data_IF_927699292070
#
_entry.id   IF_927699292070
#
_cell.length_a   1.000
_cell.length_b   1.000
_cell.length_c   1.000
_cell.angle_alpha   90.00
_cell.angle_beta   90.00
_cell.angle_gamma   90.00
#
_symmetry.space_group_name_H-M   'P 1'
#
loop_
_entity.id
_entity.type
_entity.pdbx_description
1 polymer ?
#
# COMPACT_ATOMS: atom_id res chain seq x y z
N UNK A 1 13.13 -17.97 15.25
CA UNK A 1 11.92 -17.80 14.86
C UNK A 1 12.32 -17.07 13.61
N UNK A 2 11.59 -17.55 12.62
CA UNK A 2 11.94 -18.19 11.07
C UNK A 2 12.15 -16.51 10.37
N UNK A 3 12.79 -16.83 9.56
CA UNK A 3 13.95 -15.81 8.66
C UNK A 3 13.66 -16.15 7.13
N UNK A 4 13.62 -15.11 6.50
CA UNK A 4 14.06 -15.50 5.02
C UNK A 4 14.37 -14.35 4.37
N UNK A 5 15.87 -14.32 3.49
CA UNK A 5 16.20 -12.98 3.57
C UNK A 5 16.84 -13.34 1.68
N UNK A 6 15.78 -12.72 1.05
CA UNK A 6 16.53 -12.80 -0.82
C UNK A 6 15.87 -11.72 -1.49
N UNK A 7 15.99 -11.64 -2.23
CA UNK A 7 15.52 -10.65 -3.55
C UNK A 7 14.24 -11.03 -4.36
N UNK A 8 13.41 -9.76 -4.21
CA UNK A 8 12.06 -9.76 -5.11
C UNK A 8 12.41 -9.30 -6.26
N UNK A 9 11.50 -9.58 -7.57
CA UNK A 9 11.40 -8.64 -8.85
C UNK A 9 10.89 -7.43 -8.93
N UNK A 10 9.72 -7.20 -8.15
CA UNK A 10 8.61 -6.27 -7.94
C UNK A 10 8.30 -5.94 -6.31
N UNK A 11 7.16 -5.18 -6.30
CA UNK A 11 6.76 -5.19 -4.71
C UNK A 11 5.57 -6.35 -4.70
N UNK A 12 5.34 -6.84 -6.46
CA UNK A 12 4.30 -7.82 -6.38
C UNK A 12 4.88 -9.07 -6.45
N UNK A 13 6.38 -9.30 -6.90
CA UNK A 13 6.70 -10.48 -6.47
C UNK A 13 6.74 -10.78 -4.48
N UNK A 14 6.92 -9.54 -4.40
CA UNK A 14 7.29 -9.40 -3.17
C UNK A 14 6.21 -10.21 -2.21
N UNK A 15 4.97 -9.65 -2.89
CA UNK A 15 3.57 -9.71 -1.77
C UNK A 15 3.68 -11.36 -2.37
N UNK A 16 4.36 -11.89 -2.96
CA UNK A 16 3.49 -13.56 -3.62
C UNK A 16 4.24 -14.27 -2.54
N UNK A 17 5.52 -13.69 -2.38
CA UNK A 17 6.62 -14.40 -1.14
C UNK A 17 6.67 -14.42 0.23
N UNK A 18 6.13 -12.81 0.59
CA UNK A 18 5.26 -13.09 2.31
C UNK A 18 4.39 -13.97 2.28
N UNK A 19 3.51 -13.61 1.15
CA UNK A 19 1.96 -14.98 1.48
C UNK A 19 3.03 -16.35 1.76
N UNK A 20 3.68 -16.67 1.09
CA UNK A 20 4.48 -17.92 0.43
C UNK A 20 5.20 -18.13 2.05
N UNK A 21 5.96 -17.23 2.33
CA UNK A 21 6.42 -17.43 3.76
C UNK A 21 5.68 -17.80 4.82
N UNK A 22 4.94 -16.98 4.97
CA UNK A 22 3.62 -16.38 6.00
C UNK A 22 2.80 -18.08 6.02
N UNK A 23 2.41 -18.49 5.02
CA UNK A 23 1.59 -19.40 5.17
C UNK A 23 2.26 -21.23 4.61
N UNK A 24 3.60 -21.19 4.41
CA UNK A 24 4.26 -22.15 4.13
C UNK A 24 5.22 -22.55 4.39
N UNK A 25 6.20 -21.41 4.48
CA UNK A 25 7.59 -21.56 5.50
C UNK A 25 7.78 -21.53 6.72
N UNK A 26 6.51 -21.31 7.47
CA UNK A 26 6.69 -21.08 8.81
C UNK A 26 6.53 -22.61 9.21
N UNK A 27 7.01 -22.84 10.49
CA UNK A 27 7.04 -24.05 11.19
C UNK A 27 5.16 -23.90 11.37
N UNK A 28 4.86 -25.28 11.58
CA UNK A 28 3.05 -25.57 11.20
C UNK A 28 2.17 -25.18 12.63
N UNK A 29 2.66 -24.89 13.68
CA UNK A 29 2.56 -24.09 15.05
C UNK A 29 2.70 -22.77 14.86
N UNK A 30 3.49 -21.95 14.19
CA UNK A 30 3.53 -20.55 13.76
C UNK A 30 2.93 -20.36 12.09
N UNK A 31 2.55 -21.22 11.66
CA UNK A 31 1.89 -20.83 10.29
C UNK A 31 1.10 -19.87 10.09
N UNK A 32 0.31 -18.79 9.51
CA UNK A 32 -0.41 -18.38 9.24
C UNK A 32 -1.57 -19.03 8.25
N UNK A 33 -2.42 -18.93 8.75
CA UNK A 33 -3.87 -19.38 7.79
C UNK A 33 -3.94 -17.56 7.04
N UNK A 34 -4.16 -18.12 5.45
CA UNK A 34 -4.91 -17.77 4.31
C UNK A 34 -6.31 -18.02 4.07
N UNK A 35 -6.79 -16.88 4.61
CA UNK A 35 -8.13 -16.30 4.34
C UNK A 35 -9.21 -16.28 3.09
N UNK A 36 -8.09 -15.19 2.30
CA UNK A 36 -8.74 -15.07 1.15
C UNK A 36 -7.09 -14.67 0.54
N UNK A 37 -7.08 -14.48 -0.64
CA UNK A 37 -5.90 -14.06 -1.73
C UNK A 37 -6.81 -14.20 -3.34
N UNK A 38 -6.74 -13.07 -3.78
CA UNK A 38 -6.86 -12.63 -5.27
C UNK A 38 -5.15 -12.88 -6.27
N UNK A 39 -4.98 -13.91 -6.90
CA UNK A 39 -4.10 -14.35 -7.76
C UNK A 39 -3.67 -13.15 -8.79
N UNK A 40 -5.22 -12.85 -9.36
CA UNK A 40 -5.59 -11.88 -10.41
C UNK A 40 -5.84 -10.79 -10.18
N UNK A 41 -4.84 -9.73 -10.69
CA UNK A 41 -4.37 -8.14 -10.34
C UNK A 41 -4.10 -7.70 -11.44
N UNK A 42 -4.45 -6.75 -12.48
CA UNK A 42 -3.82 -6.32 -13.78
C UNK A 42 -3.62 -4.66 -13.67
N UNK A 43 -2.22 -4.43 -13.48
CA UNK A 43 -2.24 -2.82 -13.68
C UNK A 43 -2.15 -2.48 -15.20
N UNK A 44 -2.56 -1.06 -15.32
CA UNK A 44 -2.63 -0.38 -16.42
C UNK A 44 -1.35 0.34 -16.16
N UNK A 45 -0.32 -0.16 -17.11
CA UNK A 45 1.31 0.59 -17.43
C UNK A 45 1.16 1.92 -17.95
N UNK A 46 -0.07 2.04 -19.29
CA UNK A 46 0.39 2.89 -20.22
C UNK A 46 -1.30 3.79 -20.73
N UNK A 47 -1.20 4.69 -21.04
CA UNK A 47 -2.43 5.41 -21.63
C UNK A 47 -2.13 5.80 -22.90
N UNK A 48 -2.82 5.84 -24.17
CA UNK A 48 -2.22 6.23 -25.56
C UNK A 48 -3.41 6.74 -26.03
N UNK A 49 -3.34 7.81 -27.01
CA UNK A 49 -4.51 8.18 -27.79
C UNK A 49 -3.64 8.97 -29.38
N UNK A 50 -4.04 8.63 -30.51
CA UNK A 50 -3.47 9.05 -31.30
C UNK A 50 -4.14 9.99 -31.88
N UNK A 51 -5.58 10.52 -31.40
CA UNK A 51 -5.90 11.42 -31.63
C UNK A 51 -6.69 12.24 -30.71
N UNK A 52 -5.94 13.11 -29.58
CA UNK A 52 -6.02 13.48 -28.56
C UNK A 52 -4.99 13.53 -27.35
N UNK A 53 -5.03 14.43 -26.51
CA UNK A 53 -3.92 14.12 -25.56
C UNK A 53 -4.66 13.66 -24.50
N UNK A 54 -3.81 12.55 -24.20
CA UNK A 54 -3.75 11.65 -22.50
C UNK A 54 -2.59 11.82 -21.99
N UNK A 55 -3.35 11.48 -20.77
CA UNK A 55 -1.72 11.36 -19.99
C UNK A 55 -2.28 10.28 -18.58
N UNK A 56 -1.26 9.52 -18.22
CA UNK A 56 -1.32 8.49 -17.13
C UNK A 56 -2.24 9.24 -15.41
N UNK A 57 -1.93 10.42 -15.75
CA UNK A 57 -2.62 10.91 -14.69
C UNK A 57 -4.05 11.53 -14.52
N UNK A 58 -4.54 12.21 -15.87
CA UNK A 58 -5.60 12.61 -16.31
C UNK A 58 -6.19 11.24 -17.43
N UNK A 59 -7.00 10.51 -17.46
CA UNK A 59 -7.62 9.45 -18.39
C UNK A 59 -9.15 9.28 -18.06
N UNK A 60 -10.20 8.91 -18.91
CA UNK A 60 -11.22 7.81 -18.82
C UNK A 60 -11.02 6.66 -17.93
N UNK A 61 -9.75 6.51 -18.14
CA UNK A 61 -9.58 4.47 -17.60
C UNK A 61 -9.37 4.29 -16.20
N UNK A 62 -8.87 5.63 -15.47
CA UNK A 62 -8.56 5.94 -14.20
C UNK A 62 -9.85 5.67 -13.03
N UNK A 63 -9.82 5.54 -11.72
CA UNK A 63 -10.56 5.55 -11.13
C UNK A 63 -11.43 6.99 -10.80
N UNK A 64 -10.86 7.73 -10.61
CA UNK A 64 -10.99 9.50 -10.49
C UNK A 64 -11.08 10.07 -12.22
N UNK A 65 -11.68 9.15 -13.02
CA UNK A 65 -11.85 9.33 -14.51
C UNK A 65 -11.92 10.90 -14.59
N UNK A 66 -10.77 10.98 -15.62
CA UNK A 66 -11.25 12.91 -16.17
C UNK A 66 -11.60 12.89 -17.82
N UNK A 67 -12.34 13.55 -18.13
CA UNK A 67 -12.60 13.62 -19.48
C UNK A 67 -11.70 13.51 -20.20
N UNK A 68 -11.68 12.66 -21.54
CA UNK A 68 -10.93 12.87 -22.63
C UNK A 68 -12.32 13.19 -23.80
N UNK A 69 -11.44 14.08 -24.78
CA UNK A 69 -12.20 14.79 -25.47
C UNK A 69 -10.73 14.29 -27.14
N UNK A 70 -11.24 13.84 -28.20
CA UNK A 70 -10.66 13.40 -29.04
C UNK A 70 -10.70 14.88 -30.08
N UNK A 71 -9.28 14.88 -30.75
CA UNK A 71 -8.95 16.15 -31.53
C UNK A 71 -10.33 15.91 -32.79
N UNK A 72 -10.74 17.46 -32.98
CA UNK A 72 -11.41 17.51 -33.98
C UNK A 72 -11.49 17.19 -35.09
N UNK A 73 -12.46 16.45 -35.56
CA UNK A 73 -12.19 16.29 -37.14
C UNK A 73 -10.95 14.77 -37.21
N UNK A 74 -10.62 14.51 -36.40
CA UNK A 74 -9.15 13.47 -36.62
C UNK A 74 -9.77 11.82 -36.66
N UNK A 75 -11.30 11.46 -37.10
CA UNK A 75 -11.43 10.14 -37.73
C UNK A 75 -10.41 9.08 -37.93
N UNK A 76 -10.62 8.22 -37.71
CA UNK A 76 -10.70 7.39 -36.44
C UNK A 76 -10.35 8.16 -35.01
N UNK A 77 -11.26 8.37 -34.14
CA UNK A 77 -10.53 8.46 -32.89
C UNK A 77 -10.65 7.36 -32.15
N UNK A 78 -8.58 7.52 -31.56
CA UNK A 78 -8.18 6.01 -30.77
C UNK A 78 -8.01 6.52 -29.30
N UNK A 79 -8.16 5.80 -28.39
CA UNK A 79 -7.61 6.09 -26.87
C UNK A 79 -7.59 4.02 -26.87
N UNK A 80 -6.46 4.09 -25.85
CA UNK A 80 -6.21 3.11 -25.55
C UNK A 80 -5.51 2.68 -24.32
N UNK A 81 -5.47 1.46 -23.91
CA UNK A 81 -4.56 1.16 -22.28
C UNK A 81 -3.51 0.27 -22.69
N UNK A 82 -2.33 0.14 -21.85
CA UNK A 82 -1.61 -1.56 -21.92
C UNK A 82 -1.47 -1.62 -20.41
N UNK A 83 -1.15 -2.92 -20.26
CA UNK A 83 -1.52 -3.57 -19.05
C UNK A 83 -0.12 -4.17 -18.77
N UNK A 84 0.18 -4.41 -17.49
CA UNK A 84 1.32 -5.31 -17.32
C UNK A 84 1.73 -6.52 -17.94
N UNK A 85 0.45 -7.50 -18.18
CA UNK A 85 0.37 -8.77 -18.48
C UNK A 85 -0.87 -8.49 -19.56
N UNK A 86 -0.38 -9.82 -20.55
CA UNK A 86 -1.57 -10.24 -21.60
C UNK A 86 -3.08 -10.12 -20.92
N UNK A 87 -4.03 -9.79 -21.40
CA UNK A 87 -5.27 -9.55 -20.73
C UNK A 87 -6.41 -10.25 -21.91
N UNK A 88 -7.71 -10.66 -21.50
CA UNK A 88 -8.80 -10.59 -22.36
C UNK A 88 -10.27 -9.71 -22.12
N UNK A 89 -10.74 -9.79 -22.87
CA UNK A 89 -12.34 -8.86 -22.74
C UNK A 89 -12.98 -9.12 -22.92
N UNK A 90 -13.79 -9.37 -22.08
CA UNK A 90 -15.64 -9.87 -21.68
C UNK A 90 -16.25 -9.13 -21.70
N UNK A 91 -16.20 -7.53 -21.53
CA UNK A 91 -16.96 -6.45 -21.36
C UNK A 91 -16.52 -5.20 -21.23
N UNK A 92 -17.46 -4.12 -21.62
CA UNK A 92 -16.51 -2.87 -21.22
C UNK A 92 -18.08 -1.84 -20.95
N UNK A 93 -17.92 -1.21 -19.99
CA UNK A 93 -18.78 0.00 -19.46
C UNK A 93 -18.03 1.42 -19.85
N UNK A 94 -18.92 1.95 -20.65
CA UNK A 94 -18.41 3.61 -21.11
C UNK A 94 -19.34 4.64 -20.93
N UNK A 95 -18.92 5.52 -20.18
CA UNK A 95 -19.76 7.19 -20.19
C UNK A 95 -19.48 7.96 -20.61
N UNK A 96 -20.24 8.17 -21.09
CA UNK A 96 -20.40 9.48 -22.36
C UNK A 96 -19.61 11.02 -21.44
N UNK A 97 -19.49 12.04 -22.04
CA UNK A 97 -18.99 13.43 -21.11
C UNK A 97 -20.13 14.42 -21.50
N UNK A 98 -20.61 14.39 -22.62
CA UNK A 98 -22.16 15.21 -23.37
C UNK A 98 -22.79 13.80 -24.17
N UNK A 99 -23.62 14.91 -24.32
CA UNK A 99 -25.08 14.25 -25.44
C UNK A 99 -24.90 14.17 -27.05
N UNK A 100 -24.14 15.34 -27.17
CA UNK A 100 -23.63 15.42 -28.41
C UNK A 100 -22.58 15.15 -29.19
N UNK A 101 -21.59 14.70 -28.48
CA UNK A 101 -20.04 14.16 -28.91
C UNK A 101 -19.62 12.67 -28.22
N UNK A 102 -20.96 11.51 -28.51
CA UNK A 102 -20.92 10.69 -28.26
C UNK A 102 -20.36 9.35 -29.11
N UNK A 103 -19.53 8.37 -28.94
CA UNK A 103 -19.59 7.13 -29.73
C UNK A 103 -20.73 6.83 -30.71
N UNK A 104 -20.65 6.66 -32.19
CA UNK A 104 -21.65 5.72 -33.03
C UNK A 104 -21.41 4.82 -33.43
N UNK A 105 -20.41 4.64 -33.65
CA UNK A 105 -19.51 3.06 -33.57
C UNK A 105 -18.10 3.01 -33.27
N UNK A 106 -17.93 1.96 -32.74
CA UNK A 106 -17.18 1.62 -31.71
C UNK A 106 -16.50 0.73 -32.16
N UNK A 107 -14.64 -0.01 -32.33
CA UNK A 107 -14.26 -1.28 -32.67
C UNK A 107 -13.38 -1.21 -31.43
N UNK A 108 -13.45 -2.60 -30.48
CA UNK A 108 -12.63 -3.14 -29.14
C UNK A 108 -11.35 -3.90 -30.34
N UNK A 109 -10.63 -3.03 -30.19
CA UNK A 109 -9.01 -3.75 -30.68
C UNK A 109 -8.02 -4.18 -29.85
N UNK A 110 -7.10 -5.34 -30.66
CA UNK A 110 -6.10 -5.63 -29.42
C UNK A 110 -4.54 -5.55 -30.07
N UNK A 111 -3.71 -5.74 -29.73
CA UNK A 111 -2.27 -5.37 -29.95
C UNK A 111 -1.29 -5.89 -29.34
N UNK A 112 -0.24 -7.06 -29.58
CA UNK A 112 0.94 -7.73 -28.80
C UNK A 112 1.81 -6.53 -29.03
N UNK A 113 2.16 -5.50 -30.02
CA UNK A 113 3.08 -4.24 -30.41
C UNK A 113 3.06 -3.36 -30.22
N UNK A 114 1.62 -2.81 -30.02
CA UNK A 114 1.26 -1.61 -29.68
C UNK A 114 0.96 -1.03 -31.50
N UNK A 115 1.40 -1.64 -32.26
CA UNK A 115 1.81 -1.11 -33.74
C UNK A 115 0.87 -1.73 -34.76
N UNK A 116 0.62 -2.92 -34.67
CA UNK A 116 -0.73 -3.46 -35.40
C UNK A 116 -1.85 -4.50 -34.38
N UNK A 117 -2.84 -3.76 -34.66
CA UNK A 117 -4.19 -3.89 -34.56
C UNK A 117 -4.72 -4.81 -35.27
N UNK A 118 -5.73 -5.72 -34.33
CA UNK A 118 -6.70 -6.76 -34.99
C UNK A 118 -8.72 -6.32 -34.07
N UNK A 119 -9.51 -6.33 -34.90
CA UNK A 119 -10.78 -6.31 -34.05
C UNK A 119 -11.03 -6.95 -33.81
N UNK A 120 -11.78 -7.32 -32.21
CA UNK A 120 -12.28 -8.48 -31.76
C UNK A 120 -13.73 -8.06 -31.69
N UNK A 121 -14.39 -6.56 -31.32
CA UNK A 121 -15.91 -6.58 -31.20
C UNK A 121 -16.10 -5.28 -32.19
N UNK A 122 -17.11 -5.36 -32.63
CA UNK A 122 -17.37 -3.65 -33.45
C UNK A 122 -18.99 -3.82 -33.31
N UNK A 123 -19.14 -2.45 -32.71
CA UNK A 123 -20.67 -1.95 -32.41
C UNK A 123 -20.94 -1.01 -33.51
N UNK A 124 -21.71 -0.66 -33.69
CA UNK A 124 -22.31 0.07 -34.78
C UNK A 124 -24.04 1.10 -35.25
N UNK A 125 -24.24 2.34 -35.17
CA UNK A 125 -25.67 2.20 -35.41
C UNK A 125 -26.06 2.97 -33.71
N UNK A 126 -24.92 3.07 -33.00
CA UNK A 126 -25.54 3.99 -31.77
C UNK A 126 -25.81 4.93 -32.10
N UNK A 127 -26.81 5.51 -31.70
CA UNK A 127 -27.45 7.53 -31.30
C UNK A 127 -27.61 7.56 -29.96
N UNK A 128 -28.07 9.23 -29.88
CA UNK A 128 -28.38 9.56 -28.67
C UNK A 128 -29.06 8.79 -27.38
N UNK A 129 -29.63 8.01 -28.14
CA UNK A 129 -30.52 7.52 -26.59
C UNK A 129 -29.51 6.41 -26.90
N UNK A 130 -29.19 5.77 -27.18
CA UNK A 130 -28.19 4.55 -26.76
C UNK A 130 -27.04 4.60 -25.35
N UNK A 131 -26.95 6.11 -25.16
CA UNK A 131 -25.79 6.79 -24.08
C UNK A 131 -27.18 7.19 -23.31
N UNK A 132 -27.33 6.86 -22.00
CA UNK A 132 -28.38 7.25 -20.91
C UNK A 132 -28.32 8.91 -20.73
N UNK A 133 -28.16 9.94 -21.25
CA UNK A 133 -28.27 11.60 -20.98
C UNK A 133 -26.41 11.81 -20.84
N UNK A 134 -26.36 12.78 -20.36
CA UNK A 134 -25.16 13.41 -19.98
C UNK A 134 -24.50 12.16 -19.13
N UNK A 135 -23.48 11.97 -19.32
CA UNK A 135 -22.68 10.80 -17.87
C UNK A 135 -23.40 9.39 -17.90
N UNK A 136 -24.40 9.32 -18.90
CA UNK A 136 -24.76 7.81 -19.35
C UNK A 136 -23.99 6.74 -19.72
N UNK A 137 -23.78 5.74 -18.80
CA UNK A 137 -23.56 4.20 -18.86
C UNK A 137 -23.85 3.72 -20.09
N UNK A 138 -23.29 3.70 -21.08
CA UNK A 138 -23.16 2.09 -21.63
C UNK A 138 -22.48 0.89 -21.74
N UNK A 139 -23.29 -0.23 -21.51
CA UNK A 139 -22.62 -1.52 -21.11
C UNK A 139 -21.90 -1.93 -22.61
N UNK A 140 -21.52 -3.40 -23.04
CA UNK A 140 -20.31 -3.54 -24.18
C UNK A 140 -20.11 -5.22 -23.91
N UNK A 141 -21.16 -6.08 -24.37
CA UNK A 141 -20.28 -7.68 -24.36
C UNK A 141 -19.47 -7.96 -24.91
N UNK A 142 -18.37 -8.83 -24.70
CA UNK A 142 -17.39 -8.63 -25.77
C UNK A 142 -17.17 -10.12 -26.15
N UNK A 143 -16.45 -10.78 -26.98
CA UNK A 143 -16.63 -11.91 -27.46
C UNK A 143 -14.95 -12.43 -27.07
N UNK A 144 -14.15 -11.74 -26.42
CA UNK A 144 -13.27 -12.24 -25.81
C UNK A 144 -12.89 -13.53 -24.57
N UNK A 145 -12.16 -14.12 -24.51
CA UNK A 145 -12.28 -14.97 -23.61
C UNK A 145 -10.41 -15.46 -22.94
N UNK A 146 -10.25 -16.48 -22.30
CA UNK A 146 -8.62 -16.65 -22.03
C UNK A 146 -7.94 -17.41 -22.93
N UNK A 147 -8.32 -17.24 -24.04
CA UNK A 147 -7.36 -17.72 -25.29
C UNK A 147 -6.59 -15.98 -26.66
N UNK A 148 -7.92 -15.02 -25.59
CA UNK A 148 -7.60 -14.28 -26.40
C UNK A 148 -6.99 -12.86 -25.83
N UNK A 149 -5.47 -13.30 -25.06
CA UNK A 149 -4.93 -12.38 -23.89
C UNK A 149 -4.14 -11.60 -25.06
N UNK A 150 -3.68 -10.06 -24.82
CA UNK A 150 -3.08 -9.58 -25.14
C UNK A 150 -3.01 -7.97 -24.15
N UNK A 151 -1.66 -7.34 -24.82
CA UNK A 151 -0.95 -6.53 -23.65
C UNK A 151 -1.44 -5.28 -23.82
N UNK A 152 -1.75 -4.89 -25.30
CA UNK A 152 -2.41 -3.47 -25.63
C UNK A 152 -4.03 -3.62 -26.27
N UNK A 153 -5.21 -2.87 -25.54
CA UNK A 153 -6.48 -2.70 -25.88
C UNK A 153 -6.24 -1.22 -26.18
N UNK A 154 -7.63 -0.64 -27.17
CA UNK A 154 -7.74 0.44 -27.83
C UNK A 154 -9.00 0.63 -27.93
N UNK A 155 -10.20 1.65 -27.96
CA UNK A 155 -11.37 1.98 -28.54
C UNK A 155 -11.16 2.77 -30.04
N UNK A 156 -10.98 2.19 -31.30
CA UNK A 156 -11.36 2.79 -32.32
C UNK A 156 -12.70 2.62 -32.77
N UNK A 157 -12.76 4.79 -32.68
CA UNK A 157 -14.14 5.19 -32.82
C UNK A 157 -14.34 5.88 -34.38
N UNK A 158 -14.62 5.13 -35.28
CA UNK A 158 -15.19 5.77 -36.49
C UNK A 158 -15.72 6.75 -36.58
N UNK A 159 -17.11 6.53 -35.51
CA UNK A 159 -17.59 7.84 -35.99
C UNK A 159 -18.61 8.32 -34.59
N UNK A 160 -18.99 9.34 -34.69
CA UNK A 160 -19.65 9.89 -33.71
C UNK A 160 -20.91 10.75 -33.70
N UNK A 161 -21.46 11.04 -32.76
CA UNK A 161 -22.63 11.85 -33.05
C UNK A 161 -22.73 13.05 -32.79
N UNK A 162 -21.42 13.92 -32.69
CA UNK A 162 -20.96 15.24 -33.09
C UNK A 162 -20.47 15.52 -34.23
N UNK A 163 -20.37 14.45 -35.16
CA UNK A 163 -20.28 14.60 -36.30
C UNK A 163 -18.91 14.82 -36.32
N UNK A 164 -17.98 16.30 -35.66
CA UNK A 164 -16.64 16.39 -35.93
C UNK A 164 -16.19 16.16 -34.67
N UNK A 165 -16.83 15.67 -33.64
CA UNK A 165 -16.56 15.95 -32.41
C UNK A 165 -16.65 14.88 -31.40
N UNK A 166 -15.86 13.96 -30.48
CA UNK A 166 -15.72 13.21 -29.88
C UNK A 166 -15.67 13.37 -28.72
N UNK A 167 -16.01 12.90 -27.11
CA UNK A 167 -16.06 13.22 -25.84
C UNK A 167 -16.45 11.78 -24.87
N UNK A 168 -15.71 11.79 -23.97
CA UNK A 168 -15.71 10.68 -23.41
C UNK A 168 -15.26 10.84 -21.86
N UNK A 169 -15.96 10.47 -20.56
CA UNK A 169 -16.41 10.55 -19.12
C UNK A 169 -15.00 9.74 -18.31
N UNK A 170 -15.46 8.51 -18.92
CA UNK A 170 -14.72 7.07 -17.88
C UNK A 170 -15.03 5.74 -19.61
N UNK A 171 -14.41 4.99 -18.95
CA UNK A 171 -14.04 3.66 -19.60
C UNK A 171 -13.82 2.61 -18.81
N UNK A 172 -14.17 1.38 -18.44
CA UNK A 172 -14.00 0.29 -17.37
C UNK A 172 -13.96 -0.79 -18.53
N UNK A 173 -13.38 -1.55 -18.68
CA UNK A 173 -12.73 -2.67 -19.23
C UNK A 173 -12.76 -3.98 -18.33
N UNK A 174 -13.67 -4.80 -18.47
CA UNK A 174 -13.36 -6.08 -17.62
C UNK A 174 -12.78 -7.53 -17.92
N UNK A 175 -12.96 -8.26 -17.65
CA UNK A 175 -12.36 -9.77 -17.81
C UNK A 175 -13.14 -10.57 -17.08
N UNK A 176 -13.88 -11.40 -17.22
CA UNK A 176 -14.41 -12.89 -16.63
C UNK A 176 -15.82 -11.55 -15.67
N UNK A 177 -15.89 -10.39 -15.58
CA UNK A 177 -16.94 -9.64 -14.64
C UNK A 177 -15.91 -9.17 -13.83
N UNK A 178 -14.91 -9.11 -13.54
CA UNK A 178 -13.62 -8.18 -12.61
C UNK A 178 -13.40 -7.20 -14.00
N UNK A 179 -13.31 -5.96 -13.33
CA UNK A 179 -12.85 -4.55 -13.84
C UNK A 179 -11.00 -4.64 -14.10
N UNK A 180 -10.59 -4.22 -15.14
CA UNK A 180 -8.96 -4.74 -15.10
C UNK A 180 -8.10 -3.51 -15.01
N UNK A 181 -8.70 -1.77 -15.36
CA UNK A 181 -8.52 -1.06 -15.61
C UNK A 181 -9.31 -0.11 -14.09
N UNK A 182 -9.93 -0.31 -13.69
CA UNK A 182 -10.08 0.10 -12.34
C UNK A 182 -9.12 -0.35 -11.20
N UNK A 183 -8.16 0.34 -10.60
CA UNK A 183 -7.22 -0.33 -9.78
C UNK A 183 -7.77 -1.41 -8.87
N UNK A 184 -6.97 -2.51 -9.27
CA UNK A 184 -7.42 -3.58 -9.35
C UNK A 184 -6.07 -4.13 -8.45
N UNK A 185 -6.51 -4.18 -6.40
CA UNK A 185 -5.43 -4.07 -5.75
C UNK A 185 -5.27 -6.19 -5.35
N UNK A 186 -3.90 -6.94 -5.76
CA UNK A 186 -3.75 -7.55 -4.91
C UNK A 186 -4.63 -7.63 -3.56
N UNK A 187 -4.78 -8.79 -2.63
CA UNK A 187 -5.36 -8.73 -1.54
C UNK A 187 -5.15 -9.71 -0.90
N UNK A 188 -4.87 -9.67 0.33
CA UNK A 188 -4.47 -10.68 0.81
C UNK A 188 -4.89 -10.52 2.65
N UNK A 189 -5.86 -11.42 2.98
CA UNK A 189 -6.05 -11.55 4.54
C UNK A 189 -5.74 -12.89 4.83
N UNK A 190 -4.97 -12.93 6.46
CA UNK A 190 -4.24 -13.81 6.88
C UNK A 190 -5.41 -13.73 8.54
N UNK A 191 -4.82 -14.87 9.02
CA UNK A 191 -5.19 -15.26 10.10
C UNK A 191 -3.66 -15.99 11.04
N UNK A 192 -2.98 -15.21 12.08
CA UNK A 192 -2.38 -15.91 12.74
C UNK A 192 -1.96 -16.32 13.88
N UNK A 193 -1.99 -17.21 14.42
CA UNK A 193 -2.21 -18.41 15.65
C UNK A 193 -2.39 -17.64 16.52
N UNK A 194 -0.91 -16.56 17.00
CA UNK A 194 -0.79 -16.52 18.12
C UNK A 194 -0.27 -16.57 19.40
N UNK A 195 -0.68 -16.96 20.09
CA UNK A 195 -0.01 -17.99 21.80
C UNK A 195 -0.85 -19.14 21.84
N UNK A 196 -1.94 -19.80 21.02
CA UNK A 196 -2.28 -21.09 20.98
C UNK A 196 -3.92 -20.48 20.83
N UNK A 197 -4.39 -19.90 21.18
CA UNK A 197 -6.18 -19.64 21.25
C UNK A 197 -6.29 -18.27 20.84
N UNK A 198 -5.39 -17.21 20.71
CA UNK A 198 -5.29 -16.05 19.67
C UNK A 198 -6.09 -16.19 18.38
N UNK A 199 -6.73 -15.08 18.17
CA UNK A 199 -6.68 -15.20 16.69
C UNK A 199 -6.44 -13.93 16.03
N UNK A 200 -5.14 -13.85 15.46
CA UNK A 200 -4.67 -12.50 14.42
C UNK A 200 -5.21 -12.36 13.11
N UNK A 201 -6.25 -10.74 13.16
CA UNK A 201 -6.38 -10.41 11.71
C UNK A 201 -5.60 -9.73 11.30
N UNK A 202 -5.46 -9.77 9.97
CA UNK A 202 -4.50 -8.61 9.14
C UNK A 202 -5.13 -8.72 7.88
N UNK A 203 -4.87 -7.52 7.13
CA UNK A 203 -5.48 -7.92 5.42
C UNK A 203 -4.71 -6.68 4.93
N UNK A 204 -3.87 -7.37 4.11
CA UNK A 204 -2.88 -6.61 3.03
C UNK A 204 -3.33 -6.55 2.06
N UNK A 205 -3.08 -5.37 1.13
CA UNK A 205 -3.65 -4.84 -0.33
C UNK A 205 -2.46 -4.35 -1.11
N UNK A 206 -2.65 -4.25 -2.24
CA UNK A 206 -1.44 -3.37 -3.16
C UNK A 206 -2.17 -2.04 -3.25
N UNK A 207 -1.32 -1.05 -3.22
CA UNK A 207 -1.73 0.57 -3.57
C UNK A 207 -0.67 1.00 -4.60
N UNK A 208 -0.68 1.33 -5.51
CA UNK A 208 -0.04 1.83 -6.77
C UNK A 208 -0.43 2.62 -7.79
N UNK A 209 0.50 3.39 -8.20
CA UNK A 209 0.12 4.02 -9.28
C UNK A 209 1.26 4.05 -10.07
N UNK A 210 1.34 4.16 -11.40
CA UNK A 210 2.60 4.52 -12.23
C UNK A 210 2.93 5.67 -13.08
N UNK A 211 1.96 6.38 -12.69
CA UNK A 211 2.11 7.69 -12.86
C UNK A 211 2.91 8.72 -11.44
N UNK A 212 2.06 8.24 -10.71
CA UNK A 212 2.62 8.73 -9.09
C UNK A 212 3.90 7.99 -8.75
N UNK A 213 4.47 7.05 -9.65
CA UNK A 213 5.97 5.92 -8.74
C UNK A 213 5.80 6.01 -7.74
N UNK A 214 4.65 4.88 -7.37
CA UNK A 214 4.87 4.27 -5.91
C UNK A 214 4.32 2.72 -6.08
N UNK A 215 4.35 1.87 -5.33
CA UNK A 215 4.23 0.88 -5.49
C UNK A 215 3.84 -0.10 -4.21
N UNK A 216 3.16 0.41 -3.39
CA UNK A 216 3.47 0.33 -2.06
C UNK A 216 2.17 -0.61 -1.80
N UNK A 217 2.44 -1.12 -0.93
CA UNK A 217 1.31 -2.10 0.05
C UNK A 217 0.55 -1.09 1.57
N UNK A 218 -0.75 -1.53 1.48
CA UNK A 218 -1.63 -1.28 2.51
C UNK A 218 -1.76 -2.33 3.73
N UNK A 219 -1.57 -2.03 5.39
CA UNK A 219 -1.74 -2.83 5.91
C UNK A 219 -2.80 -2.59 7.12
N UNK A 220 -3.89 -3.50 7.24
CA UNK A 220 -4.91 -2.95 8.17
C UNK A 220 -4.69 -4.11 9.00
N UNK A 221 -4.79 -3.87 9.97
CA UNK A 221 -5.63 -4.77 11.20
C UNK A 221 -7.30 -4.83 11.47
N UNK A 222 -7.63 -6.27 11.79
CA UNK A 222 -8.85 -6.28 12.33
C UNK A 222 -9.18 -7.56 13.22
N UNK A 223 -10.29 -7.28 13.80
CA UNK A 223 -10.46 -8.21 14.95
C UNK A 223 -11.44 -10.01 14.33
N UNK A 224 -11.44 -9.75 13.28
CA UNK A 224 -12.25 -11.04 12.73
C UNK A 224 -12.30 -10.83 10.82
N UNK A 225 -12.64 -11.58 10.32
CA UNK A 225 -12.98 -11.56 8.72
C UNK A 225 -14.28 -12.16 8.53
N UNK A 226 -14.45 -11.33 7.13
CA UNK A 226 -16.39 -11.85 6.29
C UNK A 226 -15.85 -11.81 5.23
N UNK A 227 -15.88 -13.00 4.48
CA UNK A 227 -15.71 -13.66 2.94
C UNK A 227 -15.79 -12.31 1.77
N UNK A 228 -17.16 -12.20 2.42
CA UNK A 228 -18.31 -10.81 1.60
C UNK A 228 -17.54 -9.73 1.31
N UNK A 229 -16.46 -9.32 2.16
CA UNK A 229 -15.98 -8.34 2.25
C UNK A 229 -14.73 -8.13 2.02
N UNK A 230 -14.36 -8.67 0.83
CA UNK A 230 -12.61 -9.28 0.68
C UNK A 230 -12.36 -8.01 -0.41
N UNK A 231 -13.41 -7.38 -0.88
CA UNK A 231 -13.18 -6.14 -1.62
C UNK A 231 -13.38 -4.97 -1.36
N UNK A 232 -13.46 -4.50 -0.15
CA UNK A 232 -12.80 -3.50 0.81
C UNK A 232 -12.69 -3.69 2.15
N UNK A 233 -11.62 -3.77 2.55
CA UNK A 233 -10.61 -4.24 3.99
C UNK A 233 -11.28 -2.64 5.12
N UNK A 234 -11.55 -1.58 4.36
CA UNK A 234 -12.47 -0.84 5.24
C UNK A 234 -13.47 -1.56 6.02
N UNK A 235 -14.56 -2.71 5.56
CA UNK A 235 -15.40 -3.15 5.82
C UNK A 235 -15.54 -4.35 6.71
N UNK A 236 -14.34 -4.52 6.99
CA UNK A 236 -14.17 -6.06 7.92
C UNK A 236 -13.79 -5.51 9.55
N UNK A 237 -14.28 -6.87 9.89
CA UNK A 237 -15.14 -6.22 11.34
C UNK A 237 -13.33 -5.90 12.99
N UNK A 238 -13.80 -4.89 13.02
CA UNK A 238 -12.77 -3.72 13.94
C UNK A 238 -11.53 -3.56 13.36
N UNK A 239 -11.98 -3.08 11.86
CA UNK A 239 -10.43 -2.70 10.97
C UNK A 239 -9.29 -1.25 11.67
N UNK A 240 -8.82 -1.22 11.35
CA UNK A 240 -7.85 0.09 11.64
C UNK A 240 -7.90 0.92 10.47
N UNK A 241 -7.57 2.14 10.13
CA UNK A 241 -6.78 2.54 8.95
C UNK A 241 -5.84 2.37 8.85
N UNK A 242 -5.20 2.13 7.13
CA UNK A 242 -3.86 1.47 7.18
C UNK A 242 -2.78 2.03 7.25
N UNK A 243 -1.95 1.36 7.51
CA UNK A 243 -0.68 1.96 7.29
C UNK A 243 0.30 1.21 5.75
N UNK A 244 1.44 1.96 5.24
CA UNK A 244 1.94 1.82 3.98
C UNK A 244 3.31 1.27 4.23
N UNK A 245 3.76 0.02 3.47
CA UNK A 245 5.12 0.05 3.02
C UNK A 245 5.29 0.49 1.69
N UNK A 246 5.97 1.47 2.08
CA UNK A 246 6.65 1.91 0.09
C UNK A 246 7.67 1.10 -0.46
N UNK A 247 7.32 0.65 -1.55
CA UNK A 247 7.89 -0.10 -2.68
C UNK A 247 8.23 0.78 -3.96
N UNK A 248 8.58 -0.07 -4.68
CA UNK A 248 8.65 0.29 -6.23
C UNK A 248 8.69 -1.40 -6.88
N UNK A 249 8.08 -0.79 -8.75
CA UNK A 249 8.49 -1.94 -9.36
C UNK A 249 9.87 -1.94 -9.96
N UNK A 250 10.86 -2.45 -9.26
CA UNK A 250 12.03 -2.93 -10.00
C UNK A 250 13.17 -3.94 -8.56
N UNK A 251 14.15 -4.45 -8.72
CA UNK A 251 14.27 -5.61 -7.65
C UNK A 251 14.51 -4.89 -5.94
N UNK A 252 14.25 -5.73 -4.99
CA UNK A 252 13.77 -5.02 -4.03
C UNK A 252 14.41 -6.31 -3.17
N UNK A 253 15.89 -6.24 -2.59
CA UNK A 253 16.47 -7.01 -1.50
C UNK A 253 15.33 -6.55 -0.31
N UNK A 254 15.16 -8.16 0.54
CA UNK A 254 14.17 -7.50 1.62
C UNK A 254 14.59 -9.00 2.54
N UNK A 255 13.83 -8.49 3.77
CA UNK A 255 13.95 -9.73 5.61
C UNK A 255 12.59 -9.64 5.58
N UNK A 256 12.09 -11.05 5.75
CA UNK A 256 11.32 -11.28 6.35
C UNK A 256 11.25 -11.83 7.49
N UNK A 257 11.13 -12.04 8.37
CA UNK A 257 10.91 -11.91 10.35
C UNK A 257 9.69 -12.55 10.44
N UNK A 258 9.34 -13.33 11.48
CA UNK A 258 7.96 -13.61 12.10
C UNK A 258 8.30 -14.96 12.44
N UNK A 259 7.06 -15.17 13.76
CA UNK A 259 6.51 -16.30 14.16
C UNK A 259 4.72 -16.30 14.21
N UNK A 260 4.09 -17.43 15.09
CA UNK A 260 2.72 -17.03 15.17
C UNK A 260 2.30 -15.69 15.51
N UNK A 261 2.78 -14.70 16.63
CA UNK A 261 2.11 -13.93 17.17
C UNK A 261 2.36 -12.76 16.13
N UNK A 262 3.57 -12.41 15.20
CA UNK A 262 4.02 -10.78 14.18
C UNK A 262 4.94 -11.70 13.11
N UNK A 263 4.25 -10.53 12.23
CA UNK A 263 5.97 -11.03 11.20
C UNK A 263 6.22 -9.36 10.74
N UNK A 264 7.56 -9.35 10.44
CA UNK A 264 7.83 -8.21 9.70
C UNK A 264 8.82 -8.13 8.20
N UNK A 265 8.15 -7.46 7.55
CA UNK A 265 9.42 -7.03 6.45
C UNK A 265 9.97 -6.11 6.19
N UNK A 266 10.99 -6.06 5.40
CA UNK A 266 12.13 -4.88 5.72
C UNK A 266 12.49 -5.02 3.93
N UNK A 267 12.16 -4.07 3.64
CA UNK A 267 12.34 -3.53 2.15
C UNK A 267 13.10 -3.10 1.71
N UNK A 268 14.75 -2.92 0.94
CA UNK A 268 15.65 -2.14 0.78
C UNK A 268 15.34 -1.25 -0.60
N UNK A 269 15.02 -0.20 -0.60
CA UNK A 269 14.65 0.08 -1.98
C UNK A 269 15.76 1.48 -2.24
N UNK A 270 16.62 1.06 -3.39
CA UNK A 270 18.03 1.81 -3.49
C UNK A 270 18.87 2.02 -2.55
N UNK A 271 18.93 3.21 -1.35
CA UNK A 271 19.71 3.18 -0.64
C UNK A 271 18.87 3.86 0.33
N UNK A 272 17.62 3.12 0.23
CA UNK A 272 16.47 3.70 1.58
C UNK A 272 16.25 2.38 2.05
N UNK A 273 15.31 1.96 3.63
CA UNK A 273 15.04 0.83 4.29
C UNK A 273 13.75 1.38 4.69
N UNK A 274 12.63 0.46 3.99
CA UNK A 274 11.01 0.86 4.54
C UNK A 274 11.06 -0.45 5.26
N UNK A 275 10.06 -0.56 6.60
CA UNK A 275 9.91 -1.66 7.14
C UNK A 275 8.14 -1.81 7.15
N UNK A 276 7.71 -2.70 7.69
CA UNK A 276 6.01 -3.17 7.83
C UNK A 276 6.31 -3.91 9.08
N UNK A 277 5.37 -3.92 9.74
CA UNK A 277 4.84 -4.55 11.38
C UNK A 277 3.24 -5.24 10.87
N UNK A 278 2.99 -6.47 11.57
CA UNK A 278 1.93 -7.01 11.77
C UNK A 278 1.97 -7.89 13.01
N UNK A 279 1.25 -7.05 13.65
CA UNK A 279 0.89 -8.18 15.01
C UNK A 279 1.01 -8.04 16.68
N UNK A 280 1.22 -8.81 17.13
CA UNK A 280 0.96 -9.11 18.89
C UNK A 280 1.87 -7.44 19.03
N UNK A 281 2.41 -6.66 20.45
CA UNK A 281 3.23 -6.28 20.82
C UNK A 281 3.16 -6.89 22.21
N UNK A 282 4.60 -7.19 22.55
CA UNK A 282 4.68 -7.38 24.25
C UNK A 282 3.86 -6.43 25.55
N UNK A 283 2.52 -6.76 25.79
CA UNK A 283 2.43 -5.96 26.48
C UNK A 283 2.87 -5.92 28.07
N UNK A 284 2.42 -4.70 28.81
CA UNK A 284 3.06 -5.00 30.08
C UNK A 284 1.67 -4.91 31.11
N UNK A 285 1.13 -5.67 30.25
CA UNK A 285 -0.09 -6.17 31.35
C UNK A 285 -0.87 -7.89 31.01
N UNK A 286 -1.35 -8.39 31.85
CA UNK A 286 -1.92 -9.84 31.42
C UNK A 286 -2.72 -9.75 30.46
N UNK A 287 -2.80 -11.02 29.82
CA UNK A 287 -4.15 -11.35 29.01
C UNK A 287 -5.13 -10.96 29.14
N UNK A 288 -5.61 -10.78 30.33
CA UNK A 288 -6.88 -10.46 30.58
C UNK A 288 -7.18 -8.90 31.03
N UNK A 289 -6.04 -7.76 31.29
CA UNK A 289 -6.11 -6.65 31.04
C UNK A 289 -5.99 -6.02 29.30
N UNK A 290 -4.99 -6.94 28.76
CA UNK A 290 -5.40 -6.45 27.55
C UNK A 290 -5.34 -7.39 26.70
N UNK A 291 -6.37 -8.17 25.97
CA UNK A 291 -6.48 -9.35 25.14
C UNK A 291 -6.33 -9.10 24.16
N UNK A 292 -6.25 -8.09 23.42
CA UNK A 292 -6.09 -7.85 21.81
C UNK A 292 -5.10 -6.37 21.64
N UNK A 293 -3.79 -6.87 21.87
CA UNK A 293 -2.53 -5.83 21.56
C UNK A 293 -2.14 -5.80 20.22
N UNK A 294 -3.05 -5.85 19.42
CA UNK A 294 -2.59 -6.06 17.80
C UNK A 294 -2.00 -4.59 17.53
N UNK A 295 -0.83 -4.41 16.31
CA UNK A 295 -0.42 -3.29 16.73
C UNK A 295 -0.03 -3.70 14.38
N UNK A 296 -0.32 -2.27 14.01
CA UNK A 296 0.13 -2.42 12.64
C UNK A 296 0.79 -0.88 12.31
N UNK A 297 2.17 -1.29 11.90
CA UNK A 297 3.41 -0.35 11.75
C UNK A 297 3.49 -0.87 9.73
N UNK A 298 3.92 0.89 9.61
CA UNK A 298 4.77 0.62 8.00
C UNK A 298 5.22 1.86 7.92
N UNK A 299 5.69 2.23 7.50
CA UNK A 299 6.78 3.34 6.79
C UNK A 299 6.10 4.69 6.05
N UNK A 300 4.83 4.45 5.95
CA UNK A 300 4.64 5.46 4.60
C UNK A 300 2.99 5.80 5.73
N UNK A 301 2.19 6.58 6.12
CA UNK A 301 1.52 7.08 6.48
C UNK A 301 0.08 7.15 5.29
N UNK A 302 -0.82 6.39 5.22
CA UNK A 302 -1.90 6.13 4.09
C UNK A 302 -2.93 6.51 4.58
N UNK A 303 -3.88 7.26 3.97
CA UNK A 303 -5.02 7.73 4.09
C UNK A 303 -6.07 6.78 3.79
N UNK A 304 -7.25 6.60 4.55
CA UNK A 304 -8.03 5.73 3.88
C UNK A 304 -8.98 6.13 2.58
N UNK A 305 -9.70 5.07 1.44
CA UNK A 305 -9.76 5.20 0.57
C UNK A 305 -8.81 4.92 -0.73
N UNK A 306 -10.02 4.12 -2.02
CA UNK A 306 -8.94 3.79 -3.03
C UNK A 306 -8.96 4.81 -4.31
N UNK A 307 -7.55 5.01 -4.13
CA UNK A 307 -7.27 6.16 -5.15
C UNK A 307 -7.21 7.61 -4.47
N UNK A 308 -6.76 7.78 -3.11
CA UNK A 308 -6.43 9.12 -2.85
C UNK A 308 -5.17 9.84 -3.40
N UNK A 309 -5.34 10.78 -4.27
CA UNK A 309 -4.27 11.30 -4.82
C UNK A 309 -3.48 11.79 -3.52
N UNK A 310 -2.42 11.42 -3.27
CA UNK A 310 -1.32 12.33 -2.56
C UNK A 310 0.12 12.76 -3.31
N UNK A 311 -0.28 13.47 -4.41
CA UNK A 311 0.92 14.29 -4.55
C UNK A 311 2.10 13.50 -5.01
N UNK A 312 3.15 13.24 -3.62
CA UNK A 312 4.65 12.55 -3.74
C UNK A 312 4.63 12.08 -2.78
N UNK A 313 3.96 12.62 -1.58
CA UNK A 313 4.35 11.87 0.07
C UNK A 313 4.32 10.26 0.16
N UNK A 314 3.29 9.44 -1.38
CA UNK A 314 3.17 8.37 -1.51
C UNK A 314 4.80 7.55 -2.15
N UNK A 315 5.75 8.12 -2.33
CA UNK A 315 6.79 7.79 -3.05
C UNK A 315 7.61 6.98 -2.20
N UNK A 316 8.46 5.82 -2.31
CA UNK A 316 9.65 5.83 -1.16
C UNK A 316 10.49 6.96 -1.34
N UNK A 317 10.88 7.73 -2.40
CA UNK A 317 11.61 8.88 -2.01
C UNK A 317 11.18 9.78 -1.12
N UNK A 318 9.99 9.79 -1.13
CA UNK A 318 9.57 10.74 -0.18
C UNK A 318 10.79 11.49 1.13
N UNK A 319 10.56 12.53 1.24
CA UNK A 319 11.34 13.03 2.21
C UNK A 319 10.79 13.59 3.67
N UNK A 320 9.15 13.47 3.76
CA UNK A 320 8.23 14.01 4.29
C UNK A 320 8.40 13.09 5.85
N UNK A 321 7.68 13.56 7.01
CA UNK A 321 7.65 12.81 8.35
C UNK A 321 6.71 11.93 8.11
N UNK A 322 5.59 12.10 7.25
CA UNK A 322 4.86 11.25 7.01
C UNK A 322 5.17 9.55 6.16
N UNK A 323 6.99 9.84 5.75
CA UNK A 323 7.54 8.73 5.32
C UNK A 323 8.87 8.15 6.57
N UNK A 324 8.23 7.41 7.25
CA UNK A 324 8.88 7.00 8.47
C UNK A 324 8.74 5.83 9.19
N UNK A 325 9.46 4.82 9.31
CA UNK A 325 9.59 3.35 9.94
C UNK A 325 8.31 3.39 11.29
N UNK A 326 7.76 2.33 11.25
CA UNK A 326 7.13 2.71 12.69
C UNK A 326 7.31 2.49 14.01
N UNK A 327 8.86 2.21 14.19
CA UNK A 327 9.79 2.45 15.65
C UNK A 327 9.82 3.81 15.54
N UNK A 328 10.02 4.46 14.66
CA UNK A 328 10.05 6.07 14.90
C UNK A 328 8.94 6.66 14.12
N UNK A 329 7.70 6.54 14.69
CA UNK A 329 6.52 6.81 13.46
C UNK A 329 6.31 8.27 13.29
N UNK A 330 5.57 8.58 12.31
CA UNK A 330 5.16 9.71 11.81
C UNK A 330 3.81 9.61 11.08
N UNK A 331 3.59 10.72 11.38
CA UNK A 331 1.68 11.05 10.23
C UNK A 331 2.11 12.44 9.50
N UNK A 332 0.96 13.10 9.04
CA UNK A 332 0.32 13.84 8.31
C UNK A 332 -0.26 15.33 9.11
N UNK A 333 -0.35 14.91 10.26
CA UNK A 333 -0.62 16.11 10.90
C UNK A 333 -0.35 16.10 12.66
N UNK A 334 -0.34 17.07 13.33
CA UNK A 334 -0.23 17.03 14.68
C UNK A 334 -1.59 16.32 15.58
N UNK A 335 -2.20 16.35 14.79
CA UNK A 335 -3.36 15.78 16.03
C UNK A 335 -3.58 14.31 16.36
N UNK A 336 -3.56 14.25 17.78
CA UNK A 336 -3.71 13.15 18.08
C UNK A 336 -5.06 13.09 19.20
N UNK A 337 -6.11 13.94 19.28
CA UNK A 337 -7.53 13.79 19.55
C UNK A 337 -7.98 12.99 18.48
N UNK A 338 -8.19 13.02 17.17
CA UNK A 338 -8.56 12.05 16.22
C UNK A 338 -8.00 10.49 16.24
N UNK A 339 -9.05 9.82 16.60
CA UNK A 339 -8.78 8.07 16.18
C UNK A 339 -8.40 7.99 14.79
N UNK A 340 -8.95 9.04 13.97
CA UNK A 340 -8.76 8.58 12.12
C UNK A 340 -7.98 9.56 11.85
N UNK A 341 -6.58 10.07 12.81
CA UNK A 341 -5.66 11.06 12.17
C UNK A 341 -4.65 9.93 11.62
N UNK A 342 -4.15 10.05 10.43
CA UNK A 342 -2.86 9.48 9.73
C UNK A 342 -2.05 9.37 10.16
N UNK A 343 -1.12 8.25 10.16
CA UNK A 343 0.08 7.67 11.12
C UNK A 343 0.63 6.48 9.81
N UNK A 344 1.96 6.07 10.31
CA UNK A 344 2.79 5.13 10.10
C UNK A 344 2.55 3.93 11.46
N UNK A 345 1.50 4.49 12.23
CA UNK A 345 1.65 3.06 13.25
C UNK A 345 0.44 3.16 13.82
N UNK A 346 -0.62 2.12 13.90
CA UNK A 346 -1.57 1.95 15.21
C UNK A 346 -1.16 0.94 16.19
N UNK A 347 -1.76 0.86 17.31
CA UNK A 347 -2.13 0.33 18.43
C UNK A 347 -3.79 -0.14 18.80
N UNK A 348 -3.97 -1.14 18.94
CA UNK A 348 -5.79 -1.47 19.39
C UNK A 348 -5.98 -1.27 21.28
N UNK A 349 -6.28 -0.73 21.46
CA UNK A 349 -6.65 -0.47 23.23
C UNK A 349 -7.19 -1.74 23.40
N UNK A 350 -7.18 -1.68 24.94
CA UNK A 350 -8.34 -3.03 25.38
C UNK A 350 -9.55 -2.32 24.99
N UNK A 351 -9.58 -1.01 25.04
CA UNK A 351 -11.03 -0.45 24.65
C UNK A 351 -11.96 -0.84 23.60
N UNK A 352 -10.84 -1.04 22.85
CA UNK A 352 -11.76 -1.78 21.62
C UNK A 352 -10.91 -1.19 20.28
N UNK A 353 -10.69 0.32 20.69
CA UNK A 353 -10.57 1.65 19.72
C UNK A 353 -8.58 1.48 19.01
N UNK A 354 -8.39 2.25 17.84
CA UNK A 354 -7.34 1.94 17.13
C UNK A 354 -6.94 3.42 17.36
N UNK A 355 -5.77 3.81 18.14
CA UNK A 355 -4.92 4.54 18.50
C UNK A 355 -3.54 4.72 17.08
N UNK A 356 -4.29 5.99 16.98
CA UNK A 356 -2.81 6.28 16.31
C UNK A 356 -1.23 6.74 17.06
N UNK A 357 -0.31 6.13 16.65
CA UNK A 357 0.92 6.59 17.80
C UNK A 357 2.24 7.15 16.60
N UNK A 358 2.54 8.54 16.81
CA UNK A 358 3.06 9.55 15.94
C UNK A 358 4.48 10.22 16.87
N UNK A 359 5.52 9.86 16.92
CA UNK A 359 6.76 10.91 16.86
C UNK A 359 6.55 12.02 16.38
N UNK A 360 6.89 12.22 15.05
CA UNK A 360 6.56 13.45 14.18
C UNK A 360 5.18 13.72 13.42
N UNK A 361 5.53 14.68 12.66
CA UNK A 361 4.57 14.92 11.59
C UNK A 361 4.80 15.59 10.21
N UNK A 362 4.15 15.34 9.06
CA UNK A 362 4.96 16.38 8.02
C UNK A 362 4.06 18.07 8.46
N UNK A 363 5.22 18.98 8.57
CA UNK A 363 4.63 20.16 8.63
C UNK A 363 5.73 21.10 7.86
N UNK A 364 5.63 22.51 7.75
CA UNK A 364 6.78 23.35 6.75
C UNK A 364 7.78 22.86 7.61
N UNK A 365 7.94 22.56 9.05
CA UNK A 365 9.36 22.72 9.56
C UNK A 365 10.10 21.13 9.35
N UNK A 366 10.60 20.77 9.14
CA UNK A 366 11.67 19.20 9.59
C UNK A 366 11.50 18.64 10.53
N UNK A 367 10.92 17.59 10.69
CA UNK A 367 11.21 16.98 11.91
C UNK A 367 10.39 17.69 12.95
N UNK A 368 9.53 17.86 12.65
CA UNK A 368 8.39 18.64 13.81
C UNK A 368 7.59 17.62 14.67
N UNK A 369 7.81 18.13 15.97
CA UNK A 369 7.79 16.76 17.25
C UNK A 369 6.25 17.34 16.87
N UNK A 370 5.26 15.59 17.62
CA UNK A 370 4.30 15.78 18.41
C UNK A 370 4.94 15.82 20.03
N UNK A 371 4.27 17.35 20.38
CA UNK A 371 4.16 17.87 21.91
C UNK A 371 3.89 16.90 23.22
N UNK A 372 2.96 16.06 22.79
CA UNK A 372 1.78 15.47 23.95
C UNK A 372 1.18 13.90 22.95
N UNK A 373 1.34 12.75 23.47
CA UNK A 373 0.74 11.84 23.06
C UNK A 373 1.21 10.74 22.90
N UNK A 374 1.10 9.72 21.47
CA UNK A 374 0.95 8.41 21.77
C UNK A 374 2.21 7.91 20.97
N UNK A 375 3.27 7.62 21.50
CA UNK A 375 5.14 8.00 20.97
C UNK A 375 5.38 5.79 21.16
N UNK A 376 6.52 6.44 20.49
CA UNK A 376 7.38 5.53 20.28
C UNK A 376 8.96 5.82 21.22
N UNK A 377 9.07 5.42 22.66
CA UNK A 377 10.52 5.57 22.85
C UNK A 377 11.19 4.57 22.25
N UNK A 378 13.01 5.22 22.34
CA UNK A 378 13.30 6.34 22.69
C UNK A 378 13.43 7.38 21.70
N UNK A 379 13.13 7.32 20.36
CA UNK A 379 12.61 8.69 19.30
C UNK A 379 11.29 9.33 19.91
N UNK A 380 11.18 9.12 21.00
CA UNK A 380 9.44 10.22 21.51
C UNK A 380 10.21 11.69 21.34
N UNK A 381 9.74 12.57 20.96
CA UNK A 381 10.06 13.83 20.57
C UNK A 381 10.56 14.75 21.48
N UNK A 382 10.52 14.44 23.12
CA UNK A 382 10.51 15.31 24.30
C UNK A 382 12.04 15.96 24.02
N UNK A 383 12.41 17.36 24.02
CA UNK A 383 13.84 17.69 23.74
C UNK A 383 14.85 17.34 24.56
N UNK A 384 14.53 16.40 25.74
CA UNK A 384 15.43 15.81 26.67
C UNK A 384 15.99 15.09 26.16
N UNK A 385 14.78 14.02 25.62
CA UNK A 385 14.81 12.65 24.85
C UNK A 385 15.94 12.79 23.57
N UNK A 386 15.64 13.45 23.32
CA UNK A 386 16.23 13.20 21.66
C UNK A 386 17.24 13.83 21.49
N UNK A 387 17.69 14.69 22.42
CA UNK A 387 18.93 15.21 22.39
C UNK A 387 20.28 14.15 23.56
N UNK A 388 19.36 13.30 24.56
CA UNK A 388 20.31 12.17 25.33
C UNK A 388 20.27 11.29 23.75
N UNK A 389 19.58 11.03 23.20
CA UNK A 389 19.82 9.86 22.93
C UNK A 389 20.83 10.10 21.26
N UNK A 390 21.31 11.15 21.04
CA UNK A 390 21.82 12.12 19.87
C UNK A 390 23.65 11.28 20.15
N UNK A 391 23.56 11.23 21.47
CA UNK A 391 24.97 11.25 22.18
C UNK A 391 25.56 9.95 22.86
N UNK A 392 24.42 8.71 22.25
CA UNK A 392 24.48 7.76 22.90
C UNK A 392 25.98 7.29 21.51
N UNK A 393 27.17 6.56 22.07
CA UNK A 393 27.95 5.85 21.51
C UNK A 393 27.74 4.60 22.22
N UNK A 394 29.15 3.35 21.37
CA UNK A 394 29.29 1.69 22.13
C UNK A 394 29.45 2.16 23.48
N UNK A 395 29.71 0.68 24.42
CA UNK A 395 30.01 0.60 25.11
C UNK A 395 31.69 1.13 25.51
N UNK A 396 32.01 0.87 26.66
CA UNK A 396 33.62 0.55 26.68
C UNK A 396 34.41 -0.70 25.80
N UNK A 397 33.36 -1.42 25.97
CA UNK A 397 34.25 -2.98 25.27
C UNK A 397 33.55 -2.90 23.71
N UNK A 398 33.22 -1.78 22.94
CA UNK A 398 32.82 -1.85 21.93
C UNK A 398 31.47 -2.29 21.49
N UNK A 399 30.84 -2.29 22.22
CA UNK A 399 29.32 -2.93 21.87
C UNK A 399 28.67 -2.39 21.92
N UNK A 400 27.41 -2.53 20.89
CA UNK A 400 26.56 -1.66 20.72
C UNK A 400 25.08 -1.73 22.23
N UNK A 401 24.87 -0.35 22.05
CA UNK A 401 23.25 -0.80 23.43
C UNK A 401 22.25 -0.78 22.67
N UNK A 402 21.12 -1.83 23.01
CA UNK A 402 20.09 -2.09 22.67
C UNK A 402 19.49 -1.54 23.45
N UNK A 403 18.14 -0.82 23.58
CA UNK A 403 17.18 -0.07 23.96
C UNK A 403 15.62 -0.81 23.16
N UNK A 404 14.84 -1.25 24.39
CA UNK A 404 13.46 -1.42 23.63
C UNK A 404 12.62 -0.80 22.73
N UNK A 405 11.85 -1.16 22.40
CA UNK A 405 10.89 0.12 21.51
C UNK A 405 10.32 0.14 21.86
N UNK A 406 9.51 1.01 23.13
CA UNK A 406 8.32 1.19 24.28
C UNK A 406 6.70 2.06 23.40
N UNK A 407 5.80 1.70 23.22
CA UNK A 407 5.23 2.11 23.10
C UNK A 407 4.04 3.15 23.97
N UNK A 408 4.33 3.66 24.30
CA UNK A 408 3.49 4.89 25.24
C UNK A 408 3.09 5.78 24.87
N UNK A 409 1.57 6.30 26.24
CA UNK A 409 1.06 7.90 26.04
C UNK A 409 1.46 8.84 26.94
N UNK A 410 1.51 9.43 26.67
CA UNK A 410 2.76 11.17 27.51
C UNK A 410 0.83 12.19 27.17
N UNK A 411 0.16 11.71 28.07
CA UNK A 411 -1.15 12.93 27.74
C UNK A 411 -2.31 12.16 28.51
N UNK A 412 -3.73 12.88 28.54
CA UNK A 412 -4.72 12.33 28.50
C UNK A 412 -6.08 11.72 27.92
N UNK A 413 -5.54 11.60 27.06
CA UNK A 413 -6.33 11.18 25.82
C UNK A 413 -5.62 9.93 24.93
N UNK A 414 -5.89 8.50 25.08
CA UNK A 414 -6.38 7.95 26.85
C UNK A 414 -5.35 8.28 27.68
N UNK A 415 -5.73 7.89 28.93
CA UNK A 415 -5.01 8.50 29.90
C UNK A 415 -3.46 8.09 29.95
N UNK A 416 -2.87 8.59 30.37
CA UNK A 416 -1.26 7.87 30.83
C UNK A 416 -1.04 6.69 30.69
N UNK A 417 0.05 5.79 30.36
CA UNK A 417 0.22 4.68 30.45
C UNK A 417 1.55 4.19 29.51
N UNK A 418 2.58 3.39 29.77
CA UNK A 418 3.14 2.50 29.25
C UNK A 418 2.94 0.98 29.10
N UNK A 419 2.44 0.89 27.56
CA UNK A 419 1.42 -0.52 27.06
C UNK A 419 2.25 -1.45 26.96
N UNK A 420 4.02 -1.32 25.76
CA UNK A 420 4.63 -2.27 26.06
C UNK A 420 5.65 -2.54 24.88
N UNK A 421 6.13 -3.13 24.25
CA UNK A 421 7.68 -3.05 23.38
C UNK A 421 7.11 -3.41 22.39
N UNK A 422 7.47 -3.31 21.25
CA UNK A 422 7.61 -3.65 19.69
C UNK A 422 8.69 -4.87 19.66
N UNK A 423 7.52 -6.31 19.33
CA UNK A 423 8.44 -7.09 19.58
C UNK A 423 9.44 -7.42 18.87
N UNK A 424 10.97 -7.86 19.02
CA UNK A 424 12.16 -7.83 18.15
C UNK A 424 12.58 -6.76 17.57
N UNK A 425 12.39 -5.64 17.97
CA UNK A 425 12.69 -4.37 17.72
C UNK A 425 12.76 -3.38 18.69
N UNK A 426 14.69 -3.06 18.65
CA UNK A 426 15.18 -2.17 19.30
C UNK A 426 15.77 -1.05 18.71
N UNK A 427 16.22 0.04 19.94
CA UNK A 427 16.46 1.33 19.23
C UNK A 427 18.05 1.13 19.27
N UNK A 428 19.44 1.50 18.60
CA UNK A 428 20.87 1.49 18.37
C UNK A 428 20.79 2.55 17.98
N UNK A 429 22.60 2.93 18.68
CA UNK A 429 23.26 4.49 17.90
C UNK A 429 23.73 3.97 16.33
N UNK A 430 23.36 4.91 15.75
CA UNK A 430 24.13 5.15 14.08
C UNK A 430 25.66 5.50 14.63
N UNK A 431 26.14 5.41 15.65
CA UNK A 431 27.46 5.67 15.62
C UNK A 431 28.13 4.92 15.17
N UNK A 432 28.99 4.93 14.18
CA UNK A 432 30.25 4.15 13.63
C UNK A 432 29.26 3.06 13.02
N UNK A 433 28.11 3.16 12.81
CA UNK A 433 27.03 1.91 12.31
C UNK A 433 27.09 2.71 10.56
N UNK A 434 26.71 1.00 10.01
CA UNK A 434 26.14 1.43 8.51
C UNK A 434 24.84 0.39 8.62
N UNK A 435 24.00 1.07 7.44
CA UNK A 435 22.69 -0.31 6.88
C UNK A 435 23.67 -1.49 7.08
N UNK A 436 22.56 -2.31 7.40
CA UNK A 436 22.71 -3.87 7.06
C UNK A 436 23.64 -4.28 7.84
N UNK A 437 24.32 -3.48 8.62
CA UNK A 437 25.70 -4.47 9.74
C UNK A 437 24.73 -4.98 10.60
N UNK A 438 25.37 -6.13 11.09
CA UNK A 438 24.94 -7.15 11.67
C UNK A 438 25.23 -6.82 12.89
N UNK A 439 24.79 -7.56 14.21
CA UNK A 439 25.57 -7.37 15.27
C UNK A 439 25.32 -8.66 16.61
N UNK A 440 25.80 -9.42 16.75
CA UNK A 440 24.71 -10.38 17.93
C UNK A 440 25.20 -10.11 19.39
N UNK A 441 24.00 -10.28 19.64
CA UNK A 441 23.68 -9.65 21.41
C UNK A 441 23.04 -10.34 22.84
N UNK A 442 24.00 -11.05 23.34
CA UNK A 442 23.17 -12.34 23.96
C UNK A 442 23.06 -13.32 23.45
N UNK A 443 23.35 -13.51 22.05
CA UNK A 443 23.47 -14.81 21.13
C UNK A 443 22.14 -14.67 20.49
N UNK A 444 21.81 -13.53 20.34
CA UNK A 444 20.41 -13.00 19.12
C UNK A 444 21.61 -12.36 18.12
N UNK A 445 21.12 -12.71 16.62
CA UNK A 445 21.28 -12.09 15.66
C UNK A 445 20.81 -10.69 15.11
N UNK A 446 21.23 -9.40 15.15
CA UNK A 446 20.07 -8.19 15.01
C UNK A 446 20.81 -7.73 13.22
N UNK A 447 19.90 -7.43 12.59
CA UNK A 447 19.93 -6.61 11.32
C UNK A 447 19.89 -4.71 11.87
N UNK A 448 20.66 -4.18 11.41
CA UNK A 448 20.81 -2.25 12.17
C UNK A 448 20.35 -1.85 10.39
N UNK A 449 19.29 -1.24 10.65
CA UNK A 449 18.60 -0.28 9.50
C UNK A 449 18.11 1.07 10.01
N UNK A 450 18.34 2.42 8.75
CA UNK A 450 18.19 3.24 9.15
C UNK A 450 16.77 3.44 9.38
N UNK A 451 15.99 4.90 9.82
CA UNK A 451 15.03 4.84 9.60
C UNK A 451 14.35 5.56 8.16
N UNK A 452 14.38 4.82 7.11
CA UNK A 452 14.09 5.58 5.57
C UNK A 452 15.36 5.82 5.02
N UNK A 453 15.76 6.72 5.11
CA UNK A 453 16.60 7.70 4.82
C UNK A 453 17.49 8.26 5.76
N UNK A 454 17.33 8.74 6.55
CA UNK A 454 17.79 9.14 7.89
C UNK A 454 18.79 8.38 8.69
N UNK A 455 20.22 8.80 8.26
CA UNK A 455 21.37 8.61 8.73
C UNK A 455 21.85 8.80 10.12
N UNK A 456 21.78 10.24 10.29
CA UNK A 456 21.49 10.60 11.98
C UNK A 456 21.79 9.58 13.35
N UNK A 457 22.52 9.81 14.29
CA UNK A 457 23.09 8.50 15.20
C UNK A 457 21.61 7.92 15.96
N UNK A 458 20.73 8.71 16.12
CA UNK A 458 19.49 8.98 16.67
C UNK A 458 18.30 8.42 16.12
N UNK A 459 18.54 7.53 14.29
CA UNK A 459 17.55 7.29 13.53
C UNK A 459 17.69 5.77 13.05
N UNK A 460 18.18 5.11 13.79
CA UNK A 460 18.58 3.39 13.79
C UNK A 460 17.94 2.52 14.63
N UNK A 461 17.31 1.61 13.80
CA UNK A 461 17.13 0.28 14.85
C UNK A 461 17.55 -0.80 14.45
N UNK A 462 17.85 -2.16 15.51
CA UNK A 462 18.14 -3.32 15.51
C UNK A 462 17.57 -3.99 15.37
N UNK A 463 16.81 -4.72 14.36
CA UNK A 463 15.74 -5.71 13.88
C UNK A 463 16.38 -7.23 14.63
N UNK A 464 15.74 -8.06 15.46
CA UNK A 464 15.97 -9.50 15.80
C UNK A 464 15.77 -10.17 14.68
N UNK A 465 15.92 -11.06 14.67
CA UNK A 465 16.56 -11.98 13.04
C UNK A 465 16.58 -13.35 13.98
N UNK A 466 17.32 -13.50 14.78
CA UNK A 466 17.16 -14.60 15.85
C UNK A 466 18.39 -15.01 16.93
#
# INVERSE_FOLDING_TARGET
MTVEIGTANSAFDLFDKLRTFLTVTLPINERWQELYHNPDYTLLVGVFASSGTVTLAFNPFNAAASSWSGTTNAKPWQIGVEFDRPVHLTSANITALTSNAQPAAIDFQYSDDGLNWTTQDSFSGMTNLDWTSQSGIKAFTLSGNNLNKHKFWRLNISNSTGGSSLTLNRIILYQDGFPLNVQLRKRLSLKGPGGGSDEIFVNLETDYSVSGDWYNWRLYGATGFILGNTLDFATQPGTSLPVGLSLWNSSIPYWFIANGRRFMVIAKINTTYHALYGGFILPYATPSQYPYPLMIGGSNAMKPGSGSAFDTSQRWSSNDDSCRNFYDPGGISSDMTSLTSVTTNYLRFSDGSWYPFKNWYTSSVAEAAVTFGRNVWPWGPSSDHATAYKNIVTTIDNQYVLFPCIMHVDGANPSPNILGEIQGVFAVTGFGNAAENTTTINGINYLIIPNVFRTAKERWAAIALE
#
